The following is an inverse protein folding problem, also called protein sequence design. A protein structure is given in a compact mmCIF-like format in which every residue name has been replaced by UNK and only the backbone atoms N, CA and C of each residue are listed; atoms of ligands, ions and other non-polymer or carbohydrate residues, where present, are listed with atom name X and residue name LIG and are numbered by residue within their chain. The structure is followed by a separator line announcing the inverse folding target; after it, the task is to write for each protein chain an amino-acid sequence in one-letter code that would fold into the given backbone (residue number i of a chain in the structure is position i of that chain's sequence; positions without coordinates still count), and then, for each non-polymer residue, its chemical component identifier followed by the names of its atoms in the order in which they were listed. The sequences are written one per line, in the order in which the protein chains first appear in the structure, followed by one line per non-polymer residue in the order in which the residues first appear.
data_IF_964729190933
#
_entry.id   IF_964729190933
#
_cell.length_a   1.000
_cell.length_b   1.000
_cell.length_c   1.000
_cell.angle_alpha   90.00
_cell.angle_beta   90.00
_cell.angle_gamma   90.00
#
_symmetry.space_group_name_H-M   'P 1'
#
loop_
_entity.id
_entity.type
_entity.pdbx_description
1 polymer ?
#
# COMPACT_ATOMS: atom_id res chain seq x y z
N UNK A 1 -18.92 35.11 1.87
CA UNK A 1 -19.28 33.78 1.34
C UNK A 1 -20.27 33.93 -0.03
N UNK A 2 -21.41 34.41 0.29
CA UNK A 2 -22.27 33.87 -0.91
C UNK A 2 -21.70 34.62 -2.15
N UNK A 3 -21.23 35.72 -2.79
CA UNK A 3 -20.12 36.18 -3.49
C UNK A 3 -18.95 35.27 -3.95
N UNK A 4 -18.13 34.66 -3.45
CA UNK A 4 -17.06 33.78 -4.04
C UNK A 4 -17.83 32.52 -4.46
N UNK A 5 -18.57 32.30 -4.35
CA UNK A 5 -19.45 30.87 -4.89
C UNK A 5 -20.13 31.49 -6.08
N UNK A 6 -20.56 32.58 -6.12
CA UNK A 6 -21.16 32.66 -7.22
C UNK A 6 -20.05 33.13 -8.34
N UNK A 7 -18.97 33.59 -7.88
CA UNK A 7 -17.76 33.84 -8.74
C UNK A 7 -17.15 32.70 -9.32
N UNK A 8 -16.27 31.22 -8.49
CA UNK A 8 -16.37 30.44 -8.89
C UNK A 8 -17.13 29.22 -9.73
N UNK A 9 -18.94 29.68 -9.65
CA UNK A 9 -19.77 28.89 -10.30
C UNK A 9 -19.98 27.28 -9.40
N UNK A 10 -19.89 27.62 -7.86
CA UNK A 10 -20.45 26.38 -7.13
C UNK A 10 -21.57 26.87 -6.57
N UNK A 11 -22.28 26.38 -6.27
CA UNK A 11 -23.14 26.62 -4.74
C UNK A 11 -22.71 26.34 -4.02
N UNK A 12 -23.50 27.24 -2.91
CA UNK A 12 -23.37 27.29 -1.52
C UNK A 12 -23.37 25.83 -0.78
N UNK A 13 -24.67 24.98 -1.04
CA UNK A 13 -24.61 24.29 -0.64
C UNK A 13 -23.26 22.73 -0.95
N UNK A 14 -22.86 22.95 -2.41
CA UNK A 14 -22.11 22.19 -2.70
C UNK A 14 -20.48 22.44 -1.98
N UNK A 15 -20.50 23.60 -1.82
CA UNK A 15 -19.28 23.80 -0.69
C UNK A 15 -19.49 23.64 0.53
N UNK A 16 -20.51 23.73 1.08
CA UNK A 16 -20.59 23.03 2.54
C UNK A 16 -20.48 21.68 2.56
N UNK A 17 -21.46 20.90 1.50
CA UNK A 17 -20.78 19.46 1.81
C UNK A 17 -19.06 19.22 1.09
N UNK A 18 -18.79 19.43 0.60
CA UNK A 18 -17.01 19.73 0.49
C UNK A 18 -16.42 19.50 1.61
N UNK A 19 -16.66 20.73 2.35
CA UNK A 19 -16.04 21.37 3.77
C UNK A 19 -16.19 20.00 4.65
N UNK A 20 -17.56 19.54 4.59
CA UNK A 20 -17.96 18.70 5.72
C UNK A 20 -17.54 17.22 5.24
N UNK A 21 -17.74 16.95 4.01
CA UNK A 21 -16.83 15.43 3.76
C UNK A 21 -15.12 15.48 4.01
N UNK A 22 -14.87 16.85 3.40
CA UNK A 22 -13.31 16.99 3.99
C UNK A 22 -12.51 17.35 5.20
N UNK A 23 -13.65 17.35 6.54
CA UNK A 23 -13.26 17.38 7.70
C UNK A 23 -13.39 15.96 7.91
N UNK A 24 -14.69 14.99 7.58
CA UNK A 24 -14.66 13.45 8.21
C UNK A 24 -13.48 12.74 7.66
N UNK A 25 -13.07 12.87 5.92
CA UNK A 25 -12.14 12.44 5.58
C UNK A 25 -11.06 12.63 6.81
N UNK A 26 -10.22 13.89 6.89
CA UNK A 26 -8.82 14.16 7.67
C UNK A 26 -9.12 12.95 9.24
N UNK A 27 -10.53 13.13 9.75
CA UNK A 27 -10.40 12.68 10.89
C UNK A 27 -10.58 11.08 10.64
N UNK A 28 -11.13 10.44 9.80
CA UNK A 28 -10.83 8.76 9.46
C UNK A 28 -9.49 8.65 9.28
N UNK A 29 -8.82 9.64 8.56
CA UNK A 29 -7.50 9.33 7.53
C UNK A 29 -6.23 9.54 9.43
N UNK A 30 -6.28 10.32 10.41
CA UNK A 30 -6.08 10.14 11.51
C UNK A 30 -6.71 9.17 12.26
N UNK A 31 -7.45 8.79 12.23
CA UNK A 31 -7.46 7.24 13.19
C UNK A 31 -7.13 5.96 12.34
N UNK A 32 -6.76 6.04 10.95
CA UNK A 32 -6.03 4.30 10.46
C UNK A 32 -4.79 5.11 10.65
N UNK A 33 -4.09 6.35 10.94
CA UNK A 33 -2.71 6.40 11.04
C UNK A 33 -2.64 6.62 12.66
N UNK A 34 -2.81 6.07 13.58
CA UNK A 34 -2.76 5.84 14.87
C UNK A 34 -2.85 4.75 15.07
N UNK A 35 -3.92 3.82 14.50
CA UNK A 35 -4.13 2.31 14.85
C UNK A 35 -2.81 2.16 13.85
N UNK A 36 -2.45 2.26 12.69
CA UNK A 36 -1.23 1.66 11.85
C UNK A 36 0.36 2.01 12.74
N UNK A 37 -0.10 3.07 13.36
CA UNK A 37 1.27 3.72 14.54
C UNK A 37 1.52 2.29 15.55
N UNK A 38 0.52 2.51 16.33
CA UNK A 38 0.00 1.18 17.61
C UNK A 38 0.52 -0.35 17.23
N UNK A 39 0.16 -0.48 16.10
CA UNK A 39 0.53 -1.81 15.75
C UNK A 39 1.89 -1.62 15.18
N UNK A 40 2.35 -0.98 14.31
CA UNK A 40 3.78 -1.49 13.92
C UNK A 40 4.75 -0.96 15.24
N UNK A 41 4.23 -0.60 16.81
CA UNK A 41 5.15 -0.55 17.53
C UNK A 41 5.36 -1.77 18.10
N UNK A 42 4.50 -2.40 17.64
CA UNK A 42 4.91 -3.90 17.98
C UNK A 42 5.37 -4.88 16.91
N UNK A 43 5.14 -4.85 15.79
CA UNK A 43 5.81 -5.93 14.75
C UNK A 43 6.01 -4.53 13.45
N UNK A 44 7.11 -3.72 13.44
CA UNK A 44 7.09 -3.18 12.07
C UNK A 44 7.21 -3.53 10.89
N UNK A 45 7.45 -4.54 11.03
CA UNK A 45 7.38 -5.75 9.50
C UNK A 45 5.64 -5.94 8.92
N UNK A 46 5.00 -5.36 9.43
CA UNK A 46 3.36 -5.92 8.82
C UNK A 46 3.02 -4.88 8.01
N UNK A 47 2.69 -6.15 6.91
CA UNK A 47 2.21 -5.75 5.59
C UNK A 47 0.71 -5.05 5.42
N UNK A 48 0.12 -4.26 4.89
CA UNK A 48 -0.74 -3.44 4.24
C UNK A 48 -1.79 -4.25 4.39
N UNK A 49 -1.82 -5.25 3.75
CA UNK A 49 -3.23 -6.66 3.95
C UNK A 49 -3.65 -7.33 5.49
N UNK A 50 -2.22 -7.04 6.02
CA UNK A 50 -2.46 -7.88 7.05
C UNK A 50 -3.21 -7.14 8.33
N UNK A 51 -2.17 -5.97 8.21
CA UNK A 51 -3.35 -4.18 8.94
C UNK A 51 -4.30 -4.01 8.73
N UNK A 52 -4.62 -3.79 7.46
CA UNK A 52 -6.60 -4.21 7.10
C UNK A 52 -7.18 -4.97 7.47
N UNK A 53 -6.44 -6.67 7.95
CA UNK A 53 -7.56 -7.62 8.31
C UNK A 53 -7.66 -7.04 9.76
N UNK A 54 -6.60 -6.75 10.57
CA UNK A 54 -6.43 -6.44 11.53
C UNK A 54 -7.64 -5.27 11.72
N UNK A 55 -7.38 -4.38 11.42
CA UNK A 55 -8.11 -3.02 11.42
C UNK A 55 -9.87 -3.43 11.18
N UNK A 56 -10.09 -4.36 10.37
CA UNK A 56 -11.33 -4.65 10.52
C UNK A 56 -12.00 -5.75 11.13
N UNK A 57 -11.15 -6.49 11.73
CA UNK A 57 -11.58 -7.50 13.12
C UNK A 57 -11.92 -6.29 14.19
N UNK A 58 -10.85 -5.03 14.43
CA UNK A 58 -11.23 -4.44 15.83
C UNK A 58 -12.37 -3.31 15.41
N UNK A 59 -12.18 -2.79 14.21
CA UNK A 59 -13.16 -1.90 14.01
C UNK A 59 -14.43 -1.63 12.97
N UNK A 60 -14.78 -3.26 12.34
CA UNK A 60 -15.20 -3.30 11.47
C UNK A 60 -16.97 -3.00 11.42
N UNK A 61 -17.86 -2.81 13.06
CA UNK A 61 -18.79 -2.27 13.03
C UNK A 61 -18.92 -0.82 12.90
N UNK A 62 -17.90 -0.19 13.34
CA UNK A 62 -17.91 1.56 13.51
C UNK A 62 -17.74 2.20 12.59
N UNK A 63 -19.15 2.89 12.88
CA UNK A 63 -18.70 4.18 11.65
C UNK A 63 -17.63 5.03 11.23
N UNK A 64 -16.11 4.80 11.91
CA UNK A 64 -15.22 5.57 11.66
C UNK A 64 -14.46 4.16 10.73
N UNK A 65 -15.09 2.62 10.80
CA UNK A 65 -14.34 1.78 9.48
C UNK A 65 -14.15 2.26 7.66
N UNK A 66 -13.11 2.49 7.20
CA UNK A 66 -12.52 2.29 6.25
C UNK A 66 -12.37 0.93 5.12
N UNK A 67 -13.21 1.28 3.89
CA UNK A 67 -12.70 0.21 3.03
C UNK A 67 -11.27 -0.04 2.54
N UNK A 68 -11.19 -1.43 2.08
CA UNK A 68 -9.46 -1.97 2.10
C UNK A 68 -9.13 -1.38 0.71
N UNK A 69 -9.39 -0.38 0.24
CA UNK A 69 -8.85 0.48 -0.95
C UNK A 69 -8.56 1.54 -0.78
N UNK A 70 -9.55 2.01 -0.15
CA UNK A 70 -9.51 3.72 0.86
C UNK A 70 -8.05 3.41 2.24
N UNK A 71 -8.28 2.04 2.62
CA UNK A 71 -6.95 2.24 3.66
C UNK A 71 -5.83 2.33 2.79
N UNK A 72 -5.45 1.41 1.85
CA UNK A 72 -3.93 1.20 1.47
C UNK A 72 -3.89 2.17 0.54
N UNK A 73 -4.90 3.29 0.05
CA UNK A 73 -4.81 4.54 -0.45
C UNK A 73 -4.12 5.97 0.28
N UNK A 74 -4.77 5.84 1.86
CA UNK A 74 -3.94 6.16 3.06
C UNK A 74 -2.59 5.70 3.15
N UNK A 75 -2.76 4.54 3.08
CA UNK A 75 -0.54 4.22 3.39
C UNK A 75 -0.17 4.52 2.45
N UNK A 76 -0.27 4.29 1.47
CA UNK A 76 0.38 5.05 0.47
C UNK A 76 0.32 6.53 0.57
N UNK A 77 -0.29 7.36 0.61
CA UNK A 77 -0.30 8.96 0.36
C UNK A 77 0.48 8.96 1.88
N UNK A 78 0.43 8.41 2.40
CA UNK A 78 2.05 8.70 3.55
C UNK A 78 3.15 7.84 3.61
N UNK A 79 3.41 7.04 2.21
CA UNK A 79 4.42 6.12 2.46
C UNK A 79 4.52 5.27 3.67
N UNK A 80 3.60 4.47 3.83
CA UNK A 80 4.07 3.66 4.85
C UNK A 80 3.37 2.53 4.57
N UNK A 81 3.54 2.15 3.37
CA UNK A 81 3.72 0.49 2.42
C UNK A 81 5.26 -0.05 2.62
N UNK A 82 5.38 -1.48 3.00
CA UNK A 82 6.66 -1.73 3.25
C UNK A 82 6.99 -2.35 1.47
N UNK A 83 8.42 -1.66 1.42
CA UNK A 83 8.75 -1.95 -0.25
C UNK A 83 9.15 -3.59 0.10
N UNK A 84 8.99 -4.35 -1.07
CA UNK A 84 9.14 -5.62 -1.43
C UNK A 84 10.92 -5.27 -1.48
N UNK A 85 12.13 -5.31 -0.96
CA UNK A 85 13.27 -5.91 -0.91
C UNK A 85 13.38 -6.78 -2.22
N UNK A 86 13.95 -6.77 -3.15
CA UNK A 86 14.31 -7.28 -4.64
C UNK A 86 15.42 -7.89 -4.69
N UNK A 87 15.75 -9.44 -3.79
CA UNK A 87 16.56 -10.29 -3.44
C UNK A 87 16.75 -10.88 -4.71
N UNK A 88 17.16 -10.32 -5.86
CA UNK A 88 17.33 -11.49 -6.86
C UNK A 88 18.06 -12.87 -6.15
N UNK A 89 17.10 -14.33 -6.39
CA UNK A 89 17.87 -15.65 -5.90
C UNK A 89 19.23 -15.79 -6.40
N UNK A 90 20.30 -15.88 -5.74
CA UNK A 90 21.31 -16.13 -6.29
C UNK A 90 21.61 -17.68 -5.81
N UNK A 91 20.79 -18.56 -7.05
CA UNK A 91 21.09 -20.29 -6.49
C UNK A 91 22.21 -20.60 -6.76
N UNK A 92 23.04 -20.49 -7.62
CA UNK A 92 23.95 -20.66 -8.36
C UNK A 92 24.94 -19.57 -8.15
N UNK A 93 26.56 -20.45 -8.04
CA UNK A 93 28.15 -19.78 -8.04
C UNK A 93 28.63 -20.60 -8.82
N UNK A 94 28.78 -19.90 -10.36
CA UNK A 94 29.09 -19.98 -11.77
C UNK A 94 30.93 -20.14 -11.39
N UNK A 95 31.30 -19.11 -9.94
CA UNK A 95 32.50 -18.08 -10.25
C UNK A 95 32.78 -19.02 -8.78
N UNK A 96 32.97 -20.47 -8.91
CA UNK A 96 33.99 -21.40 -8.33
C UNK A 96 35.28 -21.50 -9.03
N UNK A 97 36.26 -22.21 -8.39
CA UNK A 97 37.57 -23.04 -8.98
C UNK A 97 37.35 -24.23 -9.53
N UNK A 98 36.67 -25.04 -9.31
CA UNK A 98 36.74 -26.14 -9.85
C UNK A 98 36.24 -26.21 -11.68
N UNK A 99 37.27 -27.07 -12.16
CA UNK A 99 36.98 -27.36 -13.32
C UNK A 99 35.72 -27.85 -14.00
N UNK A 100 35.60 -26.43 -15.21
CA UNK A 100 34.34 -26.45 -15.57
C UNK A 100 34.36 -27.70 -16.70
N UNK A 101 33.45 -28.54 -16.97
CA UNK A 101 33.89 -29.43 -18.34
C UNK A 101 32.94 -28.91 -19.50
N UNK A 102 32.89 -29.46 -20.93
CA UNK A 102 32.74 -28.41 -21.80
C UNK A 102 31.23 -29.14 -22.10
N UNK A 103 29.93 -28.35 -22.54
CA UNK A 103 28.89 -29.47 -23.04
C UNK A 103 28.59 -29.81 -23.90
N UNK A 104 28.57 -31.86 -23.98
CA UNK A 104 29.22 -32.29 -24.53
C UNK A 104 27.78 -32.57 -25.54
N UNK A 105 26.26 -32.12 -25.47
CA UNK A 105 25.38 -32.04 -26.08
C UNK A 105 25.34 -30.62 -27.09
N UNK A 106 26.52 -29.78 -27.09
CA UNK A 106 26.31 -28.18 -28.09
C UNK A 106 26.72 -28.87 -29.77
N UNK A 107 27.54 -29.80 -29.33
CA UNK A 107 27.51 -30.28 -31.22
C UNK A 107 26.57 -31.60 -31.67
N UNK A 108 25.56 -32.11 -30.85
CA UNK A 108 25.02 -32.96 -30.92
C UNK A 108 23.51 -32.20 -32.14
N UNK A 109 24.00 -32.90 -33.25
CA UNK A 109 22.80 -32.17 -34.25
C UNK A 109 21.80 -33.45 -33.96
N UNK A 110 20.46 -33.14 -33.97
CA UNK A 110 19.02 -33.82 -33.71
C UNK A 110 18.65 -34.79 -34.71
N UNK A 111 18.91 -35.30 -35.57
CA UNK A 111 18.04 -35.61 -37.06
C UNK A 111 16.37 -35.80 -35.65
N UNK A 112 15.52 -34.99 -36.76
CA UNK A 112 14.16 -35.41 -36.83
C UNK A 112 13.86 -36.32 -37.70
#
# INVERSE_FOLDING_TARGET
MVSLCKLFGVTKQAFYKYVDHSTDSSARERFVLEFVKRVRSKDPGIGGMKLWLMYRNEFGTSQAFVGRDCFCAILSKYKLTIRKRFRAPRTTDSSHHLPQYPDLTRTLLLEH
#
